data_IF_069085441576
#
_entry.id   IF_069085441576
#
_cell.length_a   1.000
_cell.length_b   1.000
_cell.length_c   1.000
_cell.angle_alpha   90.00
_cell.angle_beta   90.00
_cell.angle_gamma   90.00
#
_symmetry.space_group_name_H-M   'P 1'
#
loop_
_entity.id
_entity.type
_entity.pdbx_description
1 polymer ?
#
# COMPACT_ATOMS: atom_id res chain seq x y z
N UNK A 1 24.76 -38.90 -35.84
CA UNK A 1 23.38 -39.18 -34.98
C UNK A 1 23.37 -37.53 -34.37
N UNK A 2 22.05 -36.59 -34.50
CA UNK A 2 22.18 -35.19 -34.09
C UNK A 2 20.82 -35.46 -33.41
N UNK A 3 21.39 -35.10 -32.08
CA UNK A 3 20.47 -34.84 -30.73
C UNK A 3 19.48 -33.61 -31.39
N UNK A 4 18.67 -33.45 -31.73
CA UNK A 4 18.03 -32.00 -31.58
C UNK A 4 17.44 -31.59 -30.52
N UNK A 5 17.50 -30.45 -30.49
CA UNK A 5 17.37 -29.77 -28.89
C UNK A 5 15.73 -29.30 -28.70
N UNK A 6 14.98 -30.28 -27.81
CA UNK A 6 13.69 -30.02 -27.98
C UNK A 6 13.69 -28.27 -27.17
N UNK A 7 12.79 -27.53 -28.59
CA UNK A 7 12.47 -25.77 -27.60
C UNK A 7 11.01 -25.92 -26.42
N UNK A 8 11.67 -25.00 -25.81
CA UNK A 8 10.84 -24.66 -24.60
C UNK A 8 9.06 -24.26 -25.04
N UNK A 9 8.34 -25.10 -25.42
CA UNK A 9 6.85 -24.22 -25.76
C UNK A 9 6.49 -23.30 -24.99
N UNK A 10 6.14 -21.73 -25.33
CA UNK A 10 5.47 -20.89 -24.81
C UNK A 10 4.37 -21.21 -24.64
N UNK A 11 3.64 -21.44 -23.08
CA UNK A 11 2.26 -21.79 -23.32
C UNK A 11 1.46 -20.37 -22.79
N UNK A 12 0.94 -20.11 -23.97
CA UNK A 12 -0.15 -18.88 -24.46
C UNK A 12 -1.39 -19.50 -23.63
N UNK A 13 -2.00 -19.22 -22.46
CA UNK A 13 -2.88 -19.37 -22.13
C UNK A 13 -3.84 -18.74 -22.33
N UNK A 14 -4.79 -19.18 -23.49
CA UNK A 14 -6.47 -18.81 -23.46
C UNK A 14 -7.25 -18.62 -22.35
N UNK A 15 -7.39 -17.61 -21.91
CA UNK A 15 -8.59 -17.62 -20.82
C UNK A 15 -9.89 -17.40 -21.44
N UNK A 16 -10.13 -19.17 -21.69
CA UNK A 16 -11.88 -18.49 -21.86
C UNK A 16 -12.41 -18.40 -20.73
N UNK A 17 -12.99 -16.95 -20.20
CA UNK A 17 -14.20 -16.45 -19.42
C UNK A 17 -15.48 -17.26 -19.69
N UNK A 18 -16.56 -18.53 -19.74
CA UNK A 18 -17.90 -18.38 -20.21
C UNK A 18 -18.76 -17.87 -19.06
N UNK A 19 -18.83 -17.16 -18.79
CA UNK A 19 -19.89 -16.16 -17.88
C UNK A 19 -21.10 -16.19 -18.29
N UNK A 20 -21.99 -17.35 -18.07
CA UNK A 20 -23.00 -17.82 -18.08
C UNK A 20 -23.34 -18.84 -17.29
N UNK A 21 -24.44 -18.63 -15.97
CA UNK A 21 -25.19 -19.51 -15.29
C UNK A 21 -24.74 -20.07 -13.78
N UNK A 22 -25.47 -20.19 -13.12
CA UNK A 22 -25.18 -20.20 -11.39
C UNK A 22 -25.13 -21.70 -11.50
N UNK A 23 -23.99 -21.77 -11.21
CA UNK A 23 -23.05 -23.12 -11.27
C UNK A 23 -21.79 -23.04 -10.35
N UNK A 24 -21.65 -23.40 -8.99
CA UNK A 24 -20.35 -23.72 -8.74
C UNK A 24 -19.43 -23.96 -9.42
N UNK A 25 -18.48 -23.52 -9.93
CA UNK A 25 -16.71 -23.98 -10.38
C UNK A 25 -16.40 -24.86 -9.21
N UNK A 26 -16.84 -26.32 -9.66
CA UNK A 26 -15.80 -27.24 -8.76
C UNK A 26 -14.74 -27.68 -9.23
N UNK A 27 -13.82 -26.59 -9.98
CA UNK A 27 -11.87 -27.24 -10.15
C UNK A 27 -11.15 -26.63 -9.06
N UNK A 28 -9.80 -26.96 -8.99
CA UNK A 28 -9.16 -25.75 -8.04
C UNK A 28 -9.16 -24.80 -8.68
N UNK A 29 -8.86 -23.84 -8.12
CA UNK A 29 -8.82 -22.08 -8.70
C UNK A 29 -6.89 -22.31 -8.32
N UNK A 30 -6.69 -22.56 -9.91
CA UNK A 30 -5.28 -21.82 -10.29
C UNK A 30 -5.22 -20.42 -10.13
N UNK A 31 -4.31 -20.14 -8.70
CA UNK A 31 -3.67 -18.79 -8.46
C UNK A 31 -2.63 -18.88 -9.81
N UNK A 32 -3.22 -17.49 -10.50
CA UNK A 32 -2.05 -17.13 -11.67
C UNK A 32 -0.78 -16.85 -11.12
N UNK A 33 -0.41 -16.63 -9.68
CA UNK A 33 1.04 -16.54 -9.30
C UNK A 33 1.06 -14.76 -9.37
N UNK A 34 2.37 -14.42 -8.24
CA UNK A 34 2.41 -13.13 -8.14
C UNK A 34 2.55 -12.31 -9.61
N UNK A 35 2.29 -10.95 -9.90
CA UNK A 35 2.81 -9.85 -10.75
C UNK A 35 3.74 -9.14 -10.39
N UNK A 36 4.17 -8.03 -11.21
CA UNK A 36 4.70 -7.19 -10.30
C UNK A 36 4.01 -5.71 -9.85
N UNK A 37 4.56 -5.25 -9.03
CA UNK A 37 3.91 -4.21 -8.09
C UNK A 37 5.04 -2.94 -7.92
N UNK A 38 5.82 -2.99 -8.41
CA UNK A 38 7.24 -1.46 -7.82
C UNK A 38 7.22 -1.22 -9.42
N UNK A 39 7.24 0.28 -9.39
CA UNK A 39 8.17 1.02 -10.31
C UNK A 39 8.29 2.07 -10.02
N UNK A 40 8.89 2.82 -11.29
CA UNK A 40 9.37 4.00 -10.99
C UNK A 40 8.50 5.33 -10.55
N UNK A 41 7.76 5.67 -11.56
CA UNK A 41 7.08 6.34 -10.72
C UNK A 41 6.20 6.45 -9.39
N UNK A 42 6.37 7.20 -8.71
CA UNK A 42 5.78 7.63 -7.33
C UNK A 42 4.73 8.51 -7.17
N UNK A 43 3.64 7.66 -6.67
CA UNK A 43 2.02 8.55 -6.16
C UNK A 43 1.79 8.97 -4.96
N UNK A 44 1.57 10.42 -5.31
CA UNK A 44 0.90 10.30 -3.87
C UNK A 44 -0.66 11.32 -3.74
N UNK A 45 -1.56 10.55 -3.79
CA UNK A 45 -3.10 11.07 -3.66
C UNK A 45 -3.64 11.11 -2.77
N UNK A 46 -5.16 12.09 -3.32
CA UNK A 46 -5.22 12.39 -1.79
C UNK A 46 -5.03 13.41 -0.81
N UNK A 47 -5.70 12.84 0.37
CA UNK A 47 -5.08 13.40 1.67
C UNK A 47 -5.63 14.53 2.13
N UNK A 48 -5.68 14.95 3.67
CA UNK A 48 -5.61 16.92 3.72
C UNK A 48 -4.82 16.92 3.67
N UNK A 49 -5.25 18.32 3.05
CA UNK A 49 -4.36 20.11 3.15
C UNK A 49 -4.88 20.69 3.91
N UNK A 50 -4.34 22.01 4.14
CA UNK A 50 -5.14 23.03 4.58
C UNK A 50 -6.31 23.46 4.65
N UNK A 51 -7.34 23.24 3.65
CA UNK A 51 -8.41 23.79 3.46
C UNK A 51 -9.49 22.70 3.32
N UNK A 52 -9.13 21.16 3.55
CA UNK A 52 -9.88 19.87 3.57
C UNK A 52 -8.95 19.27 3.12
N UNK A 53 -10.17 18.14 2.56
CA UNK A 53 -9.88 16.95 1.76
C UNK A 53 -9.35 17.06 0.54
N UNK A 54 -8.51 16.72 -0.06
CA UNK A 54 -8.15 16.52 -1.20
C UNK A 54 -8.36 16.06 -2.18
N UNK A 55 -8.69 15.93 -3.30
CA UNK A 55 -8.61 15.12 -4.64
C UNK A 55 -7.84 15.07 -5.67
N UNK A 56 -6.59 15.77 -4.82
CA UNK A 56 -5.39 16.02 -6.26
C UNK A 56 -4.48 14.72 -5.92
N UNK A 57 -3.79 14.10 -7.35
CA UNK A 57 -3.08 13.30 -7.68
C UNK A 57 -1.92 13.86 -7.77
N UNK A 58 -0.78 13.55 -6.87
CA UNK A 58 0.98 14.23 -7.42
C UNK A 58 1.48 12.79 -8.00
N UNK A 59 2.20 13.45 -8.96
CA UNK A 59 3.49 11.73 -9.23
C UNK A 59 4.75 12.28 -9.21
N UNK A 60 5.62 11.83 -9.41
CA UNK A 60 7.45 11.78 -9.15
C UNK A 60 7.93 10.43 -9.61
N UNK A 61 9.27 10.72 -10.32
CA UNK A 61 10.11 9.48 -10.53
C UNK A 61 11.15 9.31 -9.43
N UNK A 62 11.26 8.06 -9.19
CA UNK A 62 11.87 7.65 -7.56
C UNK A 62 13.07 7.73 -7.75
N UNK A 63 13.95 7.20 -9.06
CA UNK A 63 14.98 7.26 -9.35
C UNK A 63 15.70 8.37 -9.69
N UNK A 64 14.74 9.38 -10.45
CA UNK A 64 15.55 10.70 -10.27
C UNK A 64 14.41 11.64 -9.71
N UNK A 65 14.53 11.86 -8.61
CA UNK A 65 13.46 12.58 -8.11
C UNK A 65 13.71 14.04 -8.02
N UNK A 66 12.47 14.49 -8.22
CA UNK A 66 12.08 16.40 -8.05
C UNK A 66 10.84 16.43 -7.93
N UNK A 67 11.15 17.79 -7.95
CA UNK A 67 9.69 18.27 -7.63
C UNK A 67 8.60 17.57 -8.26
N UNK A 68 7.35 17.41 -7.54
CA UNK A 68 6.15 16.61 -7.87
C UNK A 68 5.58 17.20 -8.88
N UNK A 69 5.28 16.23 -9.89
CA UNK A 69 3.91 17.64 -11.27
C UNK A 69 2.54 17.08 -10.88
N UNK A 70 1.70 17.76 -11.35
CA UNK A 70 0.12 17.31 -11.13
C UNK A 70 -0.47 16.04 -12.16
N UNK A 71 -0.65 14.88 -11.50
CA UNK A 71 -1.21 14.02 -12.12
C UNK A 71 -2.98 13.93 -12.68
N UNK A 72 -3.40 14.84 -11.76
CA UNK A 72 -5.03 14.62 -12.25
C UNK A 72 -5.32 14.39 -11.08
N UNK A 73 -7.05 14.03 -10.82
CA UNK A 73 -7.81 13.93 -9.49
C UNK A 73 -8.49 13.00 -9.39
N UNK A 74 -8.94 12.90 -7.77
CA UNK A 74 -9.20 11.23 -7.67
C UNK A 74 -11.36 12.09 -7.97
N UNK A 75 -12.16 10.65 -7.89
CA UNK A 75 -13.28 10.96 -8.26
C UNK A 75 -13.65 12.09 -6.98
N UNK A 76 -13.36 11.58 -6.35
CA UNK A 76 -14.33 12.68 -4.62
C UNK A 76 -12.88 12.31 -4.03
N UNK A 77 -12.52 14.53 -3.32
CA UNK A 77 -11.65 14.52 -2.00
C UNK A 77 -11.62 13.64 -1.08
N UNK A 78 -10.55 12.94 -0.71
CA UNK A 78 -10.73 11.79 0.40
C UNK A 78 -9.17 11.84 1.42
N UNK A 79 -9.32 11.79 2.58
CA UNK A 79 -8.14 11.52 3.34
C UNK A 79 -8.55 10.02 4.34
N UNK A 80 -6.96 9.77 4.95
CA UNK A 80 -7.04 8.08 5.54
C UNK A 80 -7.30 7.03 4.56
N UNK A 81 -7.63 7.25 3.40
CA UNK A 81 -7.61 6.30 2.43
C UNK A 81 -6.35 5.33 2.46
N UNK A 82 -6.16 4.74 1.90
CA UNK A 82 -5.20 3.54 1.06
C UNK A 82 -5.19 3.13 0.01
N UNK A 83 -4.27 2.52 -0.16
CA UNK A 83 -4.00 1.67 -1.81
C UNK A 83 -3.05 0.82 -1.65
N UNK A 84 -2.98 0.18 -3.67
CA UNK A 84 -1.74 -0.80 -3.40
C UNK A 84 -2.19 -0.54 -5.02
N UNK A 85 -1.10 -0.78 -5.88
CA UNK A 85 -0.40 -1.06 -7.38
C UNK A 85 -0.58 -1.95 -7.82
N UNK A 86 -0.43 -2.56 -8.95
CA UNK A 86 0.45 -3.04 -9.99
C UNK A 86 1.63 -2.28 -10.79
N UNK A 87 2.06 -2.67 -11.69
CA UNK A 87 3.11 -2.10 -12.24
C UNK A 87 2.42 -0.46 -13.43
N UNK A 88 1.07 -1.25 -13.87
CA UNK A 88 -0.06 -0.31 -14.64
C UNK A 88 -0.92 0.41 -14.04
N UNK A 89 -1.58 -0.15 -13.12
CA UNK A 89 -2.68 0.22 -12.43
C UNK A 89 -2.77 0.53 -11.08
N UNK A 90 -2.93 1.81 -10.50
CA UNK A 90 -3.18 2.06 -9.12
C UNK A 90 -4.37 2.67 -8.06
N UNK A 91 -4.85 1.84 -7.14
CA UNK A 91 -5.82 2.12 -6.64
C UNK A 91 -6.03 2.18 -5.71
N UNK A 92 -6.60 3.64 -4.97
CA UNK A 92 -7.04 4.33 -3.52
C UNK A 92 -8.49 4.11 -3.19
N UNK A 93 -8.64 3.43 -1.89
CA UNK A 93 -9.40 2.92 -1.52
C UNK A 93 -9.92 3.28 -0.39
N UNK A 94 -11.21 3.45 0.15
CA UNK A 94 -12.00 4.22 1.00
C UNK A 94 -11.83 5.73 1.35
N UNK A 95 -11.36 6.02 2.76
CA UNK A 95 -11.27 7.08 3.08
C UNK A 95 -12.52 7.74 4.28
N UNK A 96 -12.22 8.65 4.83
CA UNK A 96 -12.22 9.43 5.97
C UNK A 96 -13.99 9.76 5.82
N UNK A 97 -15.04 9.54 7.05
CA UNK A 97 -16.49 9.31 6.60
C UNK A 97 -16.92 8.39 5.83
N UNK A 98 -16.16 7.43 5.81
CA UNK A 98 -16.69 5.39 5.80
C UNK A 98 -17.08 5.74 4.00
N UNK A 99 -16.04 6.59 3.57
CA UNK A 99 -16.12 6.37 1.65
C UNK A 99 -16.08 4.70 1.41
N UNK A 100 -17.08 4.30 0.36
CA UNK A 100 -16.94 2.64 0.18
C UNK A 100 -16.10 2.66 -1.09
N UNK A 101 -16.20 3.71 -2.16
CA UNK A 101 -15.57 3.81 -3.43
C UNK A 101 -13.99 3.72 -3.49
N UNK A 102 -13.87 2.36 -4.38
CA UNK A 102 -12.60 2.44 -5.00
C UNK A 102 -12.37 3.38 -6.44
N UNK A 103 -11.42 3.57 -6.06
CA UNK A 103 -10.69 4.80 -7.43
C UNK A 103 -9.46 3.90 -8.21
N UNK A 104 -9.31 4.24 -9.25
CA UNK A 104 -8.05 3.57 -9.93
C UNK A 104 -7.99 4.34 -10.79
N UNK A 105 -6.00 4.97 -11.49
CA UNK A 105 -5.19 5.20 -12.20
C UNK A 105 -4.84 4.27 -12.89
N UNK A 106 -4.80 4.88 -14.44
CA UNK A 106 -3.54 4.22 -15.34
C UNK A 106 -1.96 4.59 -15.10
N UNK A 107 -1.36 4.35 -14.54
CA UNK A 107 0.05 5.00 -13.62
C UNK A 107 0.84 5.32 -14.77
N UNK A 108 0.71 4.95 -15.86
CA UNK A 108 1.92 5.63 -17.05
C UNK A 108 0.95 6.45 -17.81
N UNK A 109 -0.13 6.63 -17.77
CA UNK A 109 -1.03 8.08 -18.33
C UNK A 109 -1.65 9.35 -17.21
N UNK A 110 -1.03 10.10 -17.15
CA UNK A 110 -1.91 11.88 -16.58
C UNK A 110 -3.34 11.60 -16.92
N UNK A 111 -3.99 11.43 -15.71
CA UNK A 111 -5.63 11.41 -16.04
C UNK A 111 -6.23 11.46 -14.75
N UNK A 112 -7.31 11.94 -14.98
CA UNK A 112 -8.55 12.34 -13.47
C UNK A 112 -8.64 10.28 -13.64
N UNK A 113 -8.83 9.85 -12.03
CA UNK A 113 -8.98 8.61 -11.63
C UNK A 113 -10.54 8.16 -11.84
N UNK A 114 -10.85 6.84 -12.25
CA UNK A 114 -11.97 6.41 -13.09
C UNK A 114 -12.62 5.58 -11.64
N UNK A 115 -13.52 5.43 -11.65
CA UNK A 115 -14.50 4.22 -10.06
C UNK A 115 -14.48 3.22 -11.04
N UNK A 116 -13.45 2.32 -9.56
CA UNK A 116 -13.18 0.84 -9.75
C UNK A 116 -14.09 -0.57 -9.67
N UNK A 117 -15.36 -0.01 -8.16
CA UNK A 117 -15.94 -0.68 -7.47
C UNK A 117 -15.83 -0.23 -6.33
N UNK A 118 -16.54 -0.97 -5.35
CA UNK A 118 -16.83 -0.47 -3.95
C UNK A 118 -15.81 -1.45 -3.27
N UNK A 119 -15.70 -1.63 -1.75
CA UNK A 119 -15.21 -2.20 -0.98
C UNK A 119 -16.64 -2.68 -0.41
N UNK A 120 -16.45 -4.26 0.70
CA UNK A 120 -17.48 -4.42 1.35
C UNK A 120 -18.33 -3.88 2.09
N UNK A 121 -17.53 -2.98 2.74
CA UNK A 121 -17.34 -1.47 4.13
C UNK A 121 -16.74 -0.77 3.72
N UNK A 122 -17.53 0.43 3.65
CA UNK A 122 -16.84 1.66 3.68
C UNK A 122 -16.46 2.11 4.96
N UNK A 123 -15.18 2.75 4.98
CA UNK A 123 -13.80 2.54 6.26
C UNK A 123 -12.65 3.67 5.77
N UNK A 124 -12.07 3.92 6.84
CA UNK A 124 -10.72 4.90 6.66
C UNK A 124 -9.47 4.13 7.48
N UNK A 125 -7.99 4.46 7.32
CA UNK A 125 -6.70 4.07 8.60
C UNK A 125 -6.90 2.55 7.98
N UNK A 126 -7.11 1.95 6.74
CA UNK A 126 -7.03 0.89 6.65
C UNK A 126 -5.28 0.37 6.20
N UNK A 127 -4.55 -0.83 6.28
CA UNK A 127 -3.76 -1.26 5.12
C UNK A 127 -4.16 -1.77 3.91
N UNK A 128 -2.93 -1.47 2.92
CA UNK A 128 -3.34 -2.11 1.50
C UNK A 128 -1.81 -2.90 1.06
N UNK A 129 -2.26 -3.53 0.39
CA UNK A 129 -0.87 -4.75 0.10
C UNK A 129 -1.36 -5.18 -1.17
N UNK A 130 -0.18 -5.21 -2.39
CA UNK A 130 -0.11 -5.83 -3.45
C UNK A 130 0.58 -6.87 -4.03
N UNK A 131 0.11 -8.11 -4.52
CA UNK A 131 1.25 -8.77 -5.55
C UNK A 131 1.24 -8.69 -6.96
N UNK A 132 1.00 -7.91 -7.24
CA UNK A 132 0.61 -7.57 -8.84
C UNK A 132 -0.59 -7.72 -9.24
N UNK A 133 -1.00 -8.86 -8.83
CA UNK A 133 -2.86 -9.83 -9.26
C UNK A 133 -3.39 -9.40 -8.47
N UNK A 134 -3.37 -9.19 -7.13
CA UNK A 134 -4.26 -9.54 -5.76
C UNK A 134 -3.93 -7.82 -5.32
N UNK A 135 -4.91 -7.01 -5.38
CA UNK A 135 -4.78 -5.67 -4.04
C UNK A 135 -5.61 -6.38 -2.70
N UNK A 136 -5.14 -6.57 -1.75
CA UNK A 136 -5.54 -6.88 -0.54
C UNK A 136 -5.47 -5.55 0.60
N UNK A 137 -6.86 -5.63 1.10
CA UNK A 137 -7.11 -4.37 2.21
C UNK A 137 -7.68 -4.98 3.52
N UNK A 138 -6.85 -4.53 4.54
CA UNK A 138 -7.27 -5.23 5.78
C UNK A 138 -7.29 -4.34 7.02
N UNK A 139 -8.28 -4.44 7.83
CA UNK A 139 -8.23 -3.86 8.77
C UNK A 139 -8.78 -2.25 8.84
N UNK A 140 -9.35 -0.83 9.56
CA UNK A 140 -9.55 0.06 9.28
C UNK A 140 -10.97 0.35 10.73
N UNK A 141 -11.20 1.23 9.89
CA UNK A 141 -12.27 1.53 11.26
C UNK A 141 -13.76 2.42 10.44
N UNK A 142 -14.68 1.66 10.92
CA UNK A 142 -15.77 2.72 10.61
C UNK A 142 -16.49 3.26 11.82
N UNK A 143 -15.86 3.96 12.71
CA UNK A 143 -16.61 4.44 14.15
C UNK A 143 -15.73 3.37 14.69
N UNK A 144 -15.72 1.78 14.75
CA UNK A 144 -15.05 0.70 15.46
C UNK A 144 -14.25 0.05 14.35
N UNK A 145 -13.35 -0.48 15.40
CA UNK A 145 -12.03 -1.00 14.65
C UNK A 145 -12.49 -2.48 13.82
N UNK A 146 -11.75 -2.42 12.27
CA UNK A 146 -12.49 -3.79 11.98
C UNK A 146 -11.61 -5.24 11.68
N UNK A 147 -11.95 -6.38 11.56
CA UNK A 147 -10.76 -7.59 11.24
C UNK A 147 -11.04 -8.05 9.74
N UNK A 148 -11.99 -7.10 9.25
CA UNK A 148 -12.26 -7.32 7.83
C UNK A 148 -10.73 -7.20 7.12
N UNK A 149 -10.18 -7.97 6.55
CA UNK A 149 -9.57 -8.54 4.92
C UNK A 149 -10.39 -8.95 3.85
N UNK A 150 -9.98 -8.17 2.85
CA UNK A 150 -11.24 -8.19 1.69
C UNK A 150 -10.17 -7.61 0.62
N UNK A 151 -10.41 -8.36 -0.98
CA UNK A 151 -9.27 -8.43 -1.99
C UNK A 151 -10.20 -7.95 -3.30
N UNK A 152 -9.67 -7.27 -4.29
CA UNK A 152 -10.01 -7.38 -5.82
C UNK A 152 -8.65 -7.25 -6.62
N UNK A 153 -9.35 -7.89 -7.89
CA UNK A 153 -8.23 -8.39 -9.14
C UNK A 153 -7.78 -7.33 -9.80
N UNK A 154 -6.64 -6.55 -9.17
CA UNK A 154 -5.78 -5.34 -10.06
C UNK A 154 -6.51 -4.91 -11.22
N UNK A 155 -6.39 -5.53 -12.13
CA UNK A 155 -6.79 -5.17 -13.71
C UNK A 155 -8.34 -5.41 -14.48
N UNK A 156 -9.04 -5.76 -13.23
CA UNK A 156 -10.41 -6.08 -13.19
C UNK A 156 -11.43 -5.17 -12.03
N UNK A 157 -12.09 -4.24 -13.16
CA UNK A 157 -12.87 -3.34 -11.87
C UNK A 157 -13.81 -4.07 -11.42
N UNK A 158 -14.16 -4.09 -10.17
CA UNK A 158 -15.35 -4.85 -9.37
C UNK A 158 -14.97 -4.31 -7.86
N UNK A 159 -16.10 -5.05 -7.54
CA UNK A 159 -16.51 -5.05 -5.72
C UNK A 159 -15.66 -5.92 -5.11
N UNK A 160 -15.14 -5.27 -3.95
CA UNK A 160 -14.33 -5.76 -3.18
C UNK A 160 -14.91 -7.31 -2.94
N UNK A 161 -13.90 -8.50 -2.81
CA UNK A 161 -14.53 -9.69 -1.99
C UNK A 161 -13.82 -10.00 -0.81
N UNK A 162 -14.71 -10.92 0.33
CA UNK A 162 -13.90 -11.26 1.22
C UNK A 162 -12.49 -12.05 1.04
N UNK A 163 -11.80 -11.67 1.93
CA UNK A 163 -10.46 -12.45 2.13
C UNK A 163 -10.14 -13.61 3.20
N UNK A 164 -10.38 -12.57 4.12
CA UNK A 164 -10.47 -13.42 5.95
C UNK A 164 -10.28 -12.40 6.86
N UNK A 165 -9.99 -12.81 7.81
CA UNK A 165 -9.95 -11.39 9.09
C UNK A 165 -8.40 -11.50 9.80
N UNK A 166 -8.00 -10.38 10.11
CA UNK A 166 -7.00 -9.94 11.00
C UNK A 166 -7.15 -10.33 12.63
N UNK A 167 -5.91 -11.13 12.62
CA UNK A 167 -6.29 -11.89 14.86
C UNK A 167 -6.91 -10.84 15.07
N UNK A 168 -7.10 -9.63 15.23
CA UNK A 168 -7.51 -8.35 15.80
C UNK A 168 -8.03 -7.29 15.41
N UNK A 169 -9.04 -6.94 15.75
CA UNK A 169 -9.61 -5.48 15.19
C UNK A 169 -8.65 -4.52 15.38
N UNK A 170 -7.87 -4.19 13.86
CA UNK A 170 -7.25 -3.24 13.79
C UNK A 170 -7.60 -1.66 13.07
N UNK A 171 -7.64 -0.74 13.34
CA UNK A 171 -7.08 0.57 12.62
C UNK A 171 -5.53 1.23 12.66
N UNK A 172 -5.51 2.26 11.52
CA UNK A 172 -4.18 2.72 11.21
C UNK A 172 -2.93 1.87 10.94
N UNK A 173 -3.48 0.87 10.82
CA UNK A 173 -1.92 -0.52 10.41
C UNK A 173 -1.89 0.37 8.84
N UNK A 174 -0.41 -0.15 8.19
CA UNK A 174 0.02 0.35 7.01
C UNK A 174 0.76 -1.08 6.20
N UNK A 175 0.32 -1.05 4.96
CA UNK A 175 0.10 -2.51 4.33
C UNK A 175 1.71 -2.05 3.71
N UNK A 176 2.25 -3.45 3.25
CA UNK A 176 3.62 -3.68 2.24
C UNK A 176 3.30 -5.28 1.69
N UNK A 177 4.64 -5.36 0.92
CA UNK A 177 4.12 -6.73 0.24
C UNK A 177 5.30 -7.12 -0.22
N UNK A 178 5.27 -8.43 -0.41
CA UNK A 178 6.32 -9.26 -1.14
C UNK A 178 5.64 -10.23 -2.02
N UNK A 179 6.44 -11.17 -2.73
CA UNK A 179 5.65 -11.27 -4.16
C UNK A 179 4.94 -12.93 -3.32
N UNK A 180 5.05 -12.68 -2.51
CA UNK A 180 4.15 -14.04 -1.55
C UNK A 180 3.15 -13.65 -0.36
N UNK A 181 3.24 -12.75 0.02
CA UNK A 181 2.76 -12.32 1.63
C UNK A 181 2.67 -11.11 1.70
N UNK A 182 1.50 -10.17 1.96
CA UNK A 182 0.79 -9.06 2.41
C UNK A 182 1.01 -8.78 3.72
N UNK A 183 1.73 -7.43 4.23
CA UNK A 183 2.11 -7.59 5.13
C UNK A 183 1.54 -6.17 5.99
N UNK A 184 0.97 -6.22 7.19
CA UNK A 184 0.06 -5.22 8.02
C UNK A 184 0.98 -4.74 9.48
N UNK A 185 1.22 -3.75 8.87
CA UNK A 185 2.25 -3.21 10.44
C UNK A 185 1.88 -2.57 11.54
N UNK A 186 1.68 -2.54 12.77
CA UNK A 186 1.36 -1.51 13.76
C UNK A 186 -0.13 -1.14 13.58
N UNK A 187 -0.47 -0.03 14.10
CA UNK A 187 -1.89 -0.18 14.28
C UNK A 187 -2.44 0.78 15.58
N UNK A 188 -3.63 0.19 15.81
CA UNK A 188 -4.37 0.37 17.22
C UNK A 188 -5.60 -0.83 17.18
N UNK A 189 -5.58 -1.46 18.46
CA UNK A 189 -6.46 -2.47 18.74
C UNK A 189 -7.17 -1.83 20.19
N UNK A 190 -7.05 -0.71 20.36
CA UNK A 190 -7.55 0.28 21.36
C UNK A 190 -6.43 0.44 22.15
N UNK A 191 -4.68 -0.02 22.01
CA UNK A 191 -3.39 1.06 22.19
C UNK A 191 -3.23 0.86 21.03
N UNK A 192 -1.69 1.14 20.87
CA UNK A 192 -0.85 1.28 19.71
C UNK A 192 -0.02 -0.07 20.20
N UNK A 193 -0.07 -0.82 19.13
CA UNK A 193 0.93 -1.73 19.17
C UNK A 193 1.65 -2.05 17.98
N UNK A 194 2.61 -3.30 18.52
CA UNK A 194 3.90 -2.93 17.22
C UNK A 194 3.80 -4.39 16.09
N UNK A 195 2.90 -5.50 16.28
CA UNK A 195 2.70 -6.17 15.90
C UNK A 195 2.64 -6.17 14.09
N UNK A 196 2.94 -7.20 13.52
CA UNK A 196 2.69 -7.44 12.08
C UNK A 196 2.06 -8.78 11.66
N UNK A 197 1.25 -8.28 11.12
CA UNK A 197 0.09 -9.15 10.76
C UNK A 197 0.60 -9.85 9.32
N UNK A 198 0.71 -11.05 9.01
CA UNK A 198 0.29 -11.31 7.00
C UNK A 198 -0.48 -12.44 6.74
N UNK A 199 -0.59 -12.41 5.70
CA UNK A 199 -1.98 -13.23 4.81
C UNK A 199 -0.78 -13.70 3.32
N UNK A 200 -1.18 -14.71 3.27
CA UNK A 200 -0.40 -15.46 2.03
C UNK A 200 -1.47 -15.04 0.44
N UNK A 201 -0.76 -14.54 -0.40
CA UNK A 201 -2.07 -13.73 -1.32
C UNK A 201 -2.55 -14.98 -2.40
N UNK A 202 -2.30 -16.56 -2.14
CA UNK A 202 -2.83 -17.27 -3.12
C UNK A 202 -3.87 -17.63 -2.34
N UNK A 203 -3.93 -17.54 -0.86
CA UNK A 203 -4.92 -18.39 -0.46
C UNK A 203 -5.55 -17.55 0.32
N UNK A 204 -7.01 -17.97 0.25
CA UNK A 204 -7.80 -17.23 0.76
C UNK A 204 -7.92 -17.54 2.25
N UNK A 205 -7.30 -16.70 3.57
CA UNK A 205 -7.19 -16.97 5.09
C UNK A 205 -7.03 -15.94 5.56
N UNK A 206 -7.56 -16.32 7.14
CA UNK A 206 -7.29 -15.01 8.23
C UNK A 206 -5.80 -15.04 8.35
N UNK A 207 -5.58 -13.96 8.71
CA UNK A 207 -4.13 -13.43 8.79
C UNK A 207 -3.30 -14.37 10.02
N UNK A 208 -2.03 -14.24 9.97
CA UNK A 208 -1.16 -14.84 11.05
C UNK A 208 -0.29 -13.91 11.43
N UNK A 209 0.40 -14.24 12.62
CA UNK A 209 1.86 -13.18 12.90
C UNK A 209 3.19 -13.41 12.26
N UNK A 210 3.70 -12.25 11.56
CA UNK A 210 4.86 -12.36 11.05
C UNK A 210 6.01 -12.10 11.94
N UNK A 211 5.36 -10.81 13.08
CA UNK A 211 6.41 -10.55 14.16
C UNK A 211 6.36 -8.84 14.42
N UNK A 212 7.00 -7.71 15.53
CA UNK A 212 6.83 -7.25 16.02
C UNK A 212 7.43 -5.99 14.93
N UNK A 213 6.98 -4.56 14.87
CA UNK A 213 8.07 -3.66 14.69
C UNK A 213 8.64 -2.86 16.07
N UNK A 214 10.15 -2.51 15.85
CA UNK A 214 10.39 -1.95 17.36
C UNK A 214 9.44 -0.99 17.86
N UNK A 215 8.73 -0.42 17.52
CA UNK A 215 8.07 0.55 18.40
C UNK A 215 6.59 0.37 18.30
N UNK A 216 5.84 0.66 19.47
CA UNK A 216 4.32 0.69 19.42
C UNK A 216 3.92 1.78 18.63
N UNK A 217 2.91 1.90 17.38
CA UNK A 217 2.97 2.90 17.17
C UNK A 217 1.38 2.49 15.67
N UNK A 218 0.64 3.28 15.60
CA UNK A 218 -0.24 3.84 14.29
C UNK A 218 1.04 4.62 13.35
N UNK A 219 0.85 3.55 12.03
CA UNK A 219 1.78 3.99 10.65
C UNK A 219 0.93 5.03 9.59
N UNK A 220 0.03 4.69 9.43
CA UNK A 220 -0.99 5.00 8.90
C UNK A 220 -0.58 5.71 7.50
N UNK A 221 -0.69 4.49 6.38
CA UNK A 221 0.03 4.78 4.91
C UNK A 221 1.58 4.87 4.83
N UNK A 222 2.54 5.13 5.84
CA UNK A 222 3.83 5.45 5.88
C UNK A 222 4.54 4.20 5.66
N UNK A 223 4.33 3.09 4.99
CA UNK A 223 4.64 1.89 4.47
C UNK A 223 4.98 1.49 3.02
N UNK A 224 6.00 0.76 2.01
CA UNK A 224 6.20 0.71 0.82
C UNK A 224 7.39 -0.76 1.42
N UNK A 225 7.70 -1.30 0.00
CA UNK A 225 8.63 -2.51 -0.15
C UNK A 225 9.07 -2.48 -1.31
N UNK A 226 9.87 -3.39 -1.53
CA UNK A 226 10.66 -4.25 -2.99
C UNK A 226 10.53 -5.76 -2.32
N UNK A 227 11.10 -6.33 -3.47
CA UNK A 227 10.82 -7.81 -3.55
C UNK A 227 11.62 -8.16 -2.10
N UNK A 228 12.76 -7.75 -1.99
CA UNK A 228 13.07 -8.42 -0.47
C UNK A 228 13.29 -7.72 0.90
N UNK A 229 12.66 -6.03 0.89
CA UNK A 229 12.32 -5.86 1.84
C UNK A 229 11.00 -5.24 2.42
N UNK A 230 10.09 -4.75 3.56
CA UNK A 230 9.36 -4.04 3.73
C UNK A 230 9.75 -3.19 5.00
N UNK A 231 9.30 -1.82 4.71
CA UNK A 231 9.36 -0.84 5.51
C UNK A 231 8.32 -0.28 6.01
N UNK A 232 8.51 0.43 7.44
CA UNK A 232 7.42 1.33 7.87
C UNK A 232 8.18 2.42 8.41
N UNK A 233 7.43 4.04 8.10
CA UNK A 233 8.18 5.03 8.41
C UNK A 233 7.39 5.73 9.56
N UNK A 234 7.91 6.27 10.47
CA UNK A 234 7.42 7.55 11.39
C UNK A 234 5.87 6.82 12.05
N UNK A 235 5.20 7.71 11.73
CA UNK A 235 4.01 7.54 12.75
C UNK A 235 3.25 7.92 14.28
N UNK A 236 2.04 8.19 14.86
CA UNK A 236 1.40 7.88 16.11
C UNK A 236 2.12 7.01 16.96
N UNK A 237 3.06 7.37 18.09
CA UNK A 237 3.57 6.14 18.96
C UNK A 237 2.52 6.48 20.04
N UNK A 238 2.91 5.69 21.32
CA UNK A 238 1.73 5.50 21.97
C UNK A 238 2.02 7.13 23.08
N UNK A 239 3.45 7.70 23.03
CA UNK A 239 3.48 8.93 23.61
C UNK A 239 3.75 10.11 23.27
N UNK A 240 4.28 10.17 21.76
CA UNK A 240 4.69 10.85 20.94
C UNK A 240 4.73 10.58 19.51
N UNK A 241 4.38 10.92 18.76
CA UNK A 241 5.12 10.86 16.94
C UNK A 241 6.76 9.97 17.46
N UNK A 242 6.93 9.13 15.97
CA UNK A 242 8.28 9.01 15.95
C UNK A 242 8.52 9.51 14.15
N UNK A 243 9.87 9.49 14.44
CA UNK A 243 10.78 9.65 13.06
C UNK A 243 11.41 7.97 12.46
N UNK A 244 11.20 7.02 13.69
CA UNK A 244 11.67 5.62 13.24
C UNK A 244 11.49 5.15 11.63
N UNK A 245 12.03 4.57 11.19
CA UNK A 245 11.78 3.68 9.69
C UNK A 245 12.31 2.21 10.35
N UNK A 246 11.23 1.61 10.37
CA UNK A 246 11.76 0.06 10.64
C UNK A 246 11.48 -0.97 9.52
N UNK A 247 12.02 -2.33 8.84
CA UNK A 247 12.18 -2.83 8.01
C UNK A 247 12.26 -4.37 8.64
N UNK A 248 11.63 -5.59 7.29
CA UNK A 248 11.46 -6.86 7.74
C UNK A 248 12.59 -7.25 6.38
N UNK A 249 12.78 -8.33 6.30
CA UNK A 249 13.26 -9.22 5.41
C UNK A 249 12.16 -9.75 5.11
N UNK A 250 11.56 -9.73 3.57
CA UNK A 250 10.15 -10.49 3.43
C UNK A 250 10.26 -11.75 3.59
N UNK A 251 11.32 -12.43 3.15
CA UNK A 251 11.72 -13.60 3.44
C UNK A 251 11.40 -14.98 4.13
N UNK A 252 11.66 -13.98 5.47
CA UNK A 252 11.27 -14.93 6.42
C UNK A 252 10.90 -14.23 7.84
N UNK A 253 10.23 -15.12 8.46
CA UNK A 253 9.56 -14.44 9.71
C UNK A 253 9.80 -14.21 10.92
N UNK A 254 10.04 -12.79 11.40
CA UNK A 254 11.09 -12.11 12.11
C UNK A 254 10.28 -10.85 12.85
N UNK A 255 11.07 -10.57 13.48
CA UNK A 255 10.71 -8.86 14.34
C UNK A 255 11.27 -7.82 13.40
N UNK A 256 10.91 -6.56 13.28
CA UNK A 256 11.48 -5.71 12.58
C UNK A 256 13.19 -5.03 12.77
N UNK A 257 13.67 -4.62 12.16
CA UNK A 257 15.06 -4.01 12.70
C UNK A 257 15.24 -2.22 12.56
N UNK A 258 15.59 -1.65 13.29
CA UNK A 258 15.36 -0.51 12.93
C UNK A 258 16.12 0.00 12.14
N UNK A 259 16.21 0.92 11.03
CA UNK A 259 16.45 1.02 9.46
C UNK A 259 17.24 2.15 9.76
N UNK A 260 16.69 3.64 10.27
CA UNK A 260 16.91 4.53 10.51
C UNK A 260 15.72 5.71 10.59
N UNK A 261 15.72 6.96 10.53
CA UNK A 261 14.90 7.80 10.74
C UNK A 261 14.11 8.71 9.59
N UNK A 262 12.79 8.95 9.58
CA UNK A 262 12.58 10.27 8.81
C UNK A 262 13.56 11.60 8.99
N UNK A 263 13.40 12.64 7.89
CA UNK A 263 14.39 13.91 8.00
C UNK A 263 13.22 14.89 9.36
N UNK A 264 11.77 14.54 9.12
CA UNK A 264 11.25 15.17 10.54
C UNK A 264 11.07 14.38 11.71
N UNK A 265 11.16 15.33 12.54
CA UNK A 265 11.40 14.71 13.85
C UNK A 265 9.91 13.81 14.64
N UNK A 266 8.77 14.54 14.12
CA UNK A 266 7.39 14.07 14.51
C UNK A 266 6.78 13.88 13.68
N UNK A 267 6.59 13.00 12.92
CA UNK A 267 5.61 12.84 11.70
C UNK A 267 4.89 12.20 12.02
N UNK A 268 3.71 12.20 11.42
CA UNK A 268 2.50 11.02 11.13
C UNK A 268 1.63 11.65 9.90
N UNK A 269 1.50 9.89 8.94
CA UNK A 269 0.61 10.40 8.27
C UNK A 269 1.16 10.41 7.08
N UNK A 270 2.21 9.72 6.64
CA UNK A 270 3.04 10.13 5.30
C UNK A 270 2.61 8.73 4.36
N UNK A 271 3.12 9.22 3.65
CA UNK A 271 2.68 7.81 2.81
C UNK A 271 4.01 7.68 1.94
N UNK A 272 4.19 6.31 1.48
CA UNK A 272 5.03 5.47 0.81
C UNK A 272 5.39 5.08 -0.53
N UNK A 273 6.11 4.84 -1.17
CA UNK A 273 6.48 4.35 -2.59
C UNK A 273 7.68 3.81 -2.34
N UNK A 274 7.95 2.99 -3.54
CA UNK A 274 9.08 2.30 -3.57
C UNK A 274 9.33 1.59 -5.42
N UNK A 275 10.71 1.75 -5.81
CA UNK A 275 11.10 1.13 -6.67
C UNK A 275 11.86 -0.07 -6.58
N UNK A 276 12.70 -0.95 -6.92
CA UNK A 276 14.11 -1.98 -6.14
C UNK A 276 14.55 -1.36 -5.80
N UNK A 277 15.50 -0.27 -5.54
CA UNK A 277 16.14 0.53 -5.25
C UNK A 277 15.71 1.30 -3.59
N UNK A 278 14.72 2.29 -4.27
CA UNK A 278 14.67 3.41 -3.31
C UNK A 278 13.22 3.40 -2.60
N UNK A 279 13.07 3.58 -1.07
CA UNK A 279 11.81 3.71 -0.66
C UNK A 279 10.88 5.40 -0.47
N UNK A 280 10.40 5.75 -1.00
CA UNK A 280 10.19 7.10 -0.91
C UNK A 280 9.23 7.60 0.46
N UNK A 281 9.27 8.23 0.98
CA UNK A 281 8.38 9.03 2.07
C UNK A 281 8.13 10.29 1.96
N UNK A 282 6.26 10.84 1.69
CA UNK A 282 6.12 11.81 1.57
C UNK A 282 5.16 12.42 2.19
N UNK A 283 4.65 13.60 2.40
CA UNK A 283 4.11 14.47 3.24
C UNK A 283 4.13 14.51 4.55
N UNK A 284 2.96 14.33 5.21
CA UNK A 284 2.73 14.26 6.73
C UNK A 284 2.58 15.19 7.22
N UNK A 285 2.60 15.60 8.88
CA UNK A 285 1.95 16.37 9.60
C UNK A 285 3.59 16.38 9.98
N UNK A 286 4.20 17.57 10.54
CA UNK A 286 5.59 17.85 11.42
C UNK A 286 5.36 18.98 12.51
N UNK A 287 5.40 18.89 13.73
CA UNK A 287 4.99 20.02 14.69
C UNK A 287 3.49 20.63 14.40
N UNK A 288 2.83 20.17 13.77
CA UNK A 288 1.33 20.87 13.56
C UNK A 288 1.13 21.06 12.10
N UNK A 289 2.35 21.34 11.16
CA UNK A 289 2.30 21.86 9.80
C UNK A 289 2.10 20.79 9.01
N UNK A 290 1.19 20.69 8.19
CA UNK A 290 1.44 19.59 6.96
C UNK A 290 2.67 20.09 5.96
N UNK A 291 3.44 18.90 5.48
CA UNK A 291 4.58 19.33 5.32
C UNK A 291 4.42 18.40 3.47
N UNK A 292 5.19 19.28 2.57
CA UNK A 292 5.67 18.87 1.01
C UNK A 292 6.54 17.96 0.59
N UNK A 293 7.19 17.55 1.57
CA UNK A 293 8.40 16.94 1.27
C UNK A 293 8.41 15.47 1.09
N UNK A 294 8.90 14.83 -0.47
CA UNK A 294 9.77 14.04 -0.61
C UNK A 294 10.96 13.30 -0.38
N UNK A 295 10.97 12.66 0.40
CA UNK A 295 12.10 12.39 1.24
C UNK A 295 12.75 10.74 1.26
N UNK A 296 13.49 9.86 0.63
CA UNK A 296 14.27 8.41 0.17
C UNK A 296 15.46 7.77 1.38
N UNK A 297 15.09 6.60 1.51
CA UNK A 297 16.04 5.94 1.64
C UNK A 297 16.76 5.01 0.85
N UNK A 298 18.03 4.50 0.31
CA UNK A 298 18.04 3.13 -0.14
C UNK A 298 18.36 2.03 0.22
N UNK A 299 16.86 1.07 -0.48
CA UNK A 299 16.44 -0.06 0.79
C UNK A 299 17.22 -1.06 1.37
N UNK A 300 18.86 -1.47 0.29
CA UNK A 300 19.66 -2.40 1.04
C UNK A 300 20.59 -1.75 2.21
N UNK A 301 20.47 -0.28 2.16
CA UNK A 301 21.62 -0.03 3.04
C UNK A 301 20.96 0.97 4.23
N UNK A 302 20.79 0.51 5.79
CA UNK A 302 20.18 1.12 6.55
C UNK A 302 20.41 2.55 7.01
N UNK A 303 20.00 3.39 7.53
CA UNK A 303 20.82 4.42 7.32
C UNK A 303 19.33 5.66 6.98
N UNK A 304 19.43 7.41 7.89
CA UNK A 304 18.70 8.05 7.25
C UNK A 304 18.00 8.64 6.39
N UNK A 305 16.67 9.15 5.92
CA UNK A 305 16.40 9.68 4.93
C UNK A 305 17.12 10.66 4.30
N UNK A 306 16.56 11.06 3.82
CA UNK A 306 17.73 11.87 2.60
C UNK A 306 16.30 12.91 2.22
N UNK A 307 16.60 13.98 2.40
CA UNK A 307 14.96 15.39 1.50
C UNK A 307 16.05 14.74 0.13
N UNK A 308 14.79 15.35 -0.52
CA UNK A 308 14.63 14.89 -2.15
C UNK A 308 14.21 15.97 -3.02
N UNK A 309 13.26 16.55 -3.00
CA UNK A 309 12.34 17.20 -3.19
C UNK A 309 10.83 17.52 -2.63
N UNK A 310 9.72 17.87 -3.43
CA UNK A 310 8.58 18.17 -3.00
C UNK A 310 7.27 18.19 -3.74
N UNK A 311 5.93 17.60 -2.91
CA UNK A 311 4.93 17.72 -3.71
C UNK A 311 4.37 19.24 -4.01
N UNK A 312 3.43 18.86 -4.98
CA UNK A 312 2.91 20.36 -4.89
C UNK A 312 2.30 21.32 -4.16
N UNK A 313 1.60 20.64 -3.00
CA UNK A 313 1.38 20.92 -1.74
C UNK A 313 1.62 20.45 -0.25
N UNK A 314 1.73 21.16 0.79
CA UNK A 314 1.61 20.67 2.11
C UNK A 314 -0.11 19.37 2.11
N UNK A 315 0.93 17.98 2.59
CA UNK A 315 -0.50 17.55 2.68
C UNK A 315 0.19 16.42 3.98
N UNK A 316 -1.56 15.47 4.83
CA UNK A 316 -1.42 14.68 5.63
C UNK A 316 -2.28 13.34 5.35
N UNK A 317 -1.49 12.31 5.44
CA UNK A 317 -2.00 11.32 4.94
C UNK A 317 -2.53 10.89 3.02
N UNK A 318 -1.81 11.20 2.56
CA UNK A 318 -1.82 10.55 0.72
C UNK A 318 -1.87 9.23 0.96
N UNK A 319 -2.19 9.02 -0.45
CA UNK A 319 -2.13 7.54 -0.54
C UNK A 319 -0.82 7.25 -1.19
N UNK A 320 0.13 6.14 -0.58
CA UNK A 320 1.22 5.97 -1.85
C UNK A 320 1.43 4.99 -2.34
N UNK A 321 1.99 4.50 -3.35
CA UNK A 321 2.37 3.78 -4.14
C UNK A 321 2.76 3.76 -5.36
N UNK A 322 3.27 2.78 -6.25
CA UNK A 322 4.49 2.96 -7.44
C UNK A 322 4.10 2.19 -8.24
N UNK A 323 4.61 2.77 -9.89
CA UNK A 323 4.28 1.94 -11.22
C UNK A 323 4.57 2.45 -12.05
N UNK A 324 4.97 2.09 -13.46
CA UNK A 324 5.12 2.65 -14.70
C UNK A 324 4.43 2.90 -15.88
#
# INVERSE_FOLDING_TARGET
MAIKALGNPKATYKAVWNVSGTGAASGPYVYPGAGTWIGDRGIAAGGNKSAGHSDTIDYYDISSISNAGDFGDLTTPRHAAWGCSNTTRGLICGGYNTIQSIDYITIGTLATAQDFGDLTVGRHDAGGASDGYRGVFAGGTTGSRQTVIEYVVVETAADAVSFGSLSAATSGCSGAASANYGLYGGGSDGSKITQINYITFSTLSDSSDFGDLTLARATANGSCSNTSRALWAAGGGASANTDRIDYVDTASLSNATDFGNTIQAQVEGLSGAANSTRATFTGGIDGGSRSNIIQYVTISTPGDATDAADLTAGIRTPVGFSGT
#
